data_IF_659024504197
#
_entry.id   IF_659024504197
#
_cell.length_a   1.000
_cell.length_b   1.000
_cell.length_c   1.000
_cell.angle_alpha   90.00
_cell.angle_beta   90.00
_cell.angle_gamma   90.00
#
_symmetry.space_group_name_H-M   'P 1'
#
loop_
_entity.id
_entity.type
_entity.pdbx_description
1 polymer ?
#
# COMPACT_ATOMS: atom_id res chain seq x y z
N UNK A 1 -4.84 -13.52 1.47
CA UNK A 1 -3.93 -12.10 1.79
C UNK A 1 -3.53 -12.31 -0.17
N UNK A 2 -4.10 -11.75 -0.65
CA UNK A 2 -3.60 -11.86 -2.26
C UNK A 2 -3.40 -10.74 -2.86
N UNK A 3 -3.94 -9.42 -1.79
CA UNK A 3 -3.98 -8.66 -2.79
C UNK A 3 -2.68 -7.34 -2.73
N UNK A 4 -1.82 -7.97 -1.66
CA UNK A 4 -0.62 -7.26 -1.76
C UNK A 4 0.89 -8.18 -2.83
N UNK A 5 0.40 -8.93 -3.42
CA UNK A 5 1.27 -9.82 -4.55
C UNK A 5 0.57 -8.91 -5.82
N UNK A 6 -0.34 -8.64 -6.28
CA UNK A 6 -1.44 -7.85 -7.08
C UNK A 6 -0.75 -6.38 -7.62
N UNK A 7 -0.67 -6.13 -6.05
CA UNK A 7 -0.31 -4.39 -6.32
C UNK A 7 0.99 -4.20 -6.34
N UNK A 8 2.30 -5.27 -5.81
CA UNK A 8 3.51 -5.13 -6.49
C UNK A 8 3.95 -4.78 -7.38
N UNK A 9 3.00 -6.03 -8.44
CA UNK A 9 3.50 -6.50 -9.62
C UNK A 9 2.83 -5.01 -10.27
N UNK A 10 1.96 -4.22 -10.30
CA UNK A 10 1.34 -3.25 -10.44
C UNK A 10 2.12 -2.25 -10.55
N UNK A 11 2.67 -1.78 -9.44
CA UNK A 11 3.77 -0.59 -9.06
C UNK A 11 4.84 -0.95 -9.79
N UNK A 12 5.63 -2.18 -9.63
CA UNK A 12 6.58 -2.66 -10.15
C UNK A 12 6.42 -2.14 -12.22
N UNK A 13 5.33 -2.08 -12.90
CA UNK A 13 4.97 -2.47 -13.88
C UNK A 13 4.99 -0.85 -14.53
N UNK A 14 4.26 -0.04 -13.73
CA UNK A 14 4.20 1.68 -13.56
C UNK A 14 5.89 1.97 -13.55
N UNK A 15 6.17 1.65 -12.26
CA UNK A 15 7.38 2.39 -11.97
C UNK A 15 8.63 1.99 -13.36
N UNK A 16 8.66 0.92 -14.01
CA UNK A 16 9.15 0.66 -15.91
C UNK A 16 8.65 1.31 -16.70
N UNK A 17 6.86 1.60 -16.81
CA UNK A 17 6.29 2.84 -17.92
C UNK A 17 6.93 4.31 -17.52
N UNK A 18 7.00 4.27 -16.29
CA UNK A 18 7.49 5.90 -16.09
C UNK A 18 8.96 5.72 -16.34
N UNK A 19 10.02 4.79 -16.19
CA UNK A 19 11.05 5.42 -16.62
C UNK A 19 11.57 4.88 -18.35
N UNK A 20 10.67 4.50 -18.78
CA UNK A 20 10.44 4.41 -20.18
C UNK A 20 9.96 5.68 -20.94
N UNK A 21 9.50 6.23 -20.14
CA UNK A 21 8.65 7.75 -20.17
C UNK A 21 9.82 8.73 -20.13
N UNK A 22 10.23 8.30 -19.34
CA UNK A 22 11.75 9.74 -18.90
C UNK A 22 12.73 9.50 -19.96
N UNK A 23 13.18 8.13 -20.26
CA UNK A 23 14.71 8.08 -21.32
C UNK A 23 13.66 8.43 -22.96
N UNK A 24 12.43 8.46 -23.34
CA UNK A 24 12.22 9.39 -24.61
C UNK A 24 11.70 10.48 -24.53
N UNK A 25 12.28 11.48 -23.24
CA UNK A 25 11.46 12.53 -23.22
C UNK A 25 10.09 13.02 -23.62
N UNK A 26 8.74 11.68 -22.82
CA UNK A 26 8.18 11.96 -22.61
C UNK A 26 7.28 13.86 -22.11
N UNK A 27 6.02 14.14 -22.56
CA UNK A 27 5.41 15.58 -21.81
C UNK A 27 5.80 15.09 -20.67
N UNK A 28 5.56 16.32 -19.94
CA UNK A 28 5.99 16.78 -18.34
C UNK A 28 4.01 16.26 -18.06
N UNK A 29 3.06 16.47 -19.00
CA UNK A 29 1.82 15.79 -18.32
C UNK A 29 1.98 14.05 -18.53
N UNK A 30 2.73 13.72 -19.18
CA UNK A 30 2.14 12.12 -19.20
C UNK A 30 3.33 11.84 -17.96
N UNK A 31 4.51 12.51 -18.09
CA UNK A 31 5.59 11.86 -16.72
C UNK A 31 4.38 12.33 -15.15
N UNK A 32 3.78 12.96 -15.14
CA UNK A 32 2.85 13.64 -14.27
C UNK A 32 1.89 13.03 -13.50
N UNK A 33 1.08 12.35 -15.11
CA UNK A 33 0.08 11.16 -14.52
C UNK A 33 0.97 9.94 -14.27
N UNK A 34 1.77 9.56 -14.80
CA UNK A 34 3.48 8.71 -14.23
C UNK A 34 3.17 8.64 -12.46
N UNK A 35 3.15 9.24 -12.35
CA UNK A 35 3.66 9.73 -10.88
C UNK A 35 2.85 9.78 -9.89
N UNK A 36 1.11 10.23 -10.16
CA UNK A 36 0.70 10.55 -9.28
C UNK A 36 -0.16 8.81 -9.63
N UNK A 37 -0.14 8.15 -10.45
CA UNK A 37 -0.80 6.79 -10.42
C UNK A 37 0.39 5.78 -9.28
N UNK A 38 1.40 6.02 -9.09
CA UNK A 38 2.55 5.32 -8.73
C UNK A 38 2.47 6.03 -6.95
N UNK A 39 1.91 7.43 -6.68
CA UNK A 39 1.46 7.36 -5.22
C UNK A 39 0.40 7.11 -4.66
N UNK A 40 -0.64 7.09 -5.85
CA UNK A 40 -2.02 5.92 -5.11
C UNK A 40 -2.23 4.90 -4.95
N UNK A 41 -0.90 4.48 -6.08
CA UNK A 41 -0.68 2.93 -5.29
C UNK A 41 -0.03 2.36 -4.45
N UNK A 42 1.10 3.58 -3.83
CA UNK A 42 1.99 3.51 -2.98
C UNK A 42 1.17 3.61 -1.35
N UNK A 43 0.52 4.88 -1.51
CA UNK A 43 -0.62 5.25 -0.38
C UNK A 43 -1.90 4.55 0.15
N UNK A 44 -2.23 3.68 -0.73
CA UNK A 44 -3.60 2.69 -1.00
C UNK A 44 -2.63 1.80 -0.32
N UNK A 45 -1.51 1.14 -0.17
CA UNK A 45 -0.69 0.42 0.30
C UNK A 45 -0.73 0.20 1.71
N UNK A 46 -0.38 1.53 2.59
CA UNK A 46 -0.11 1.79 4.02
C UNK A 46 -1.67 1.94 4.48
N UNK A 47 -2.63 2.09 3.92
CA UNK A 47 -3.94 1.96 4.37
C UNK A 47 -4.19 0.62 4.75
N UNK A 48 -3.37 -0.52 4.23
CA UNK A 48 -4.13 -1.91 4.09
C UNK A 48 -3.14 -2.70 4.98
N UNK A 49 -2.28 -1.91 5.61
CA UNK A 49 -1.26 -3.04 6.13
C UNK A 49 -1.58 -2.09 8.02
N UNK A 50 -2.21 -0.99 8.19
CA UNK A 50 -2.52 -0.44 9.29
C UNK A 50 -3.64 -0.76 9.59
N UNK A 51 -4.57 -1.77 9.16
CA UNK A 51 -5.70 -2.53 9.36
C UNK A 51 -5.40 -3.62 10.20
N UNK A 52 -4.07 -4.65 10.36
CA UNK A 52 -3.87 -5.60 11.23
C UNK A 52 -2.84 -5.33 12.45
N UNK A 53 -2.66 -4.04 12.57
CA UNK A 53 -2.20 -3.81 14.35
C UNK A 53 -3.37 -3.43 15.05
N UNK A 54 -4.36 -3.88 15.00
CA UNK A 54 -5.35 -3.78 15.97
C UNK A 54 -6.09 -4.86 16.68
N UNK A 55 -5.84 -5.91 17.43
CA UNK A 55 -6.29 -6.43 18.42
C UNK A 55 -5.99 -5.83 19.40
N UNK A 56 -6.39 -5.33 20.16
CA UNK A 56 -6.26 -4.79 21.46
C UNK A 56 -6.89 -6.10 22.44
N UNK A 57 -6.02 -6.84 23.16
CA UNK A 57 -6.06 -8.03 23.94
C UNK A 57 -6.97 -7.73 24.92
N UNK A 58 -8.62 -7.60 24.47
CA UNK A 58 -9.10 -7.30 25.45
C UNK A 58 -9.71 -9.03 26.16
N UNK A 59 -8.32 -9.51 27.18
CA UNK A 59 -8.95 -10.26 28.55
C UNK A 59 -9.66 -9.88 29.47
N UNK A 60 -11.29 -10.48 29.51
CA UNK A 60 -12.16 -10.21 30.69
C UNK A 60 -11.24 -11.19 31.51
N UNK A 61 -11.87 -10.88 33.25
CA UNK A 61 -12.16 -11.99 34.35
C UNK A 61 -10.65 -11.72 35.12
N UNK A 62 -10.34 -10.54 35.94
CA UNK A 62 -10.28 -10.80 37.22
C UNK A 62 -11.11 -10.52 38.39
N UNK A 63 -11.92 -11.52 38.39
CA UNK A 63 -12.61 -11.39 39.70
C UNK A 63 -13.20 -13.23 39.92
N UNK A 64 -13.40 -12.90 41.42
CA UNK A 64 -13.61 -14.04 42.15
C UNK A 64 -13.09 -14.98 42.58
N UNK A 65 -12.18 -15.56 43.49
CA UNK A 65 -12.43 -16.79 44.14
C UNK A 65 -11.94 -16.76 45.42
N UNK A 66 -13.09 -16.37 46.57
CA UNK A 66 -12.42 -16.31 48.03
C UNK A 66 -12.83 -17.90 48.22
N UNK A 67 -11.88 -18.48 48.89
CA UNK A 67 -11.71 -19.92 49.98
C UNK A 67 -10.29 -20.24 50.60
#
# INVERSE_FOLDING_TARGET
>A
MVKNREQRIRLGALKVRYRRAWKRKASSCELSALLSDIEKLEHGQSDADAGNATQPASGPEAYHSEY
#
